data_IF_521634906747
#
_entry.id   IF_521634906747
#
_cell.length_a   1.000
_cell.length_b   1.000
_cell.length_c   1.000
_cell.angle_alpha   90.00
_cell.angle_beta   90.00
_cell.angle_gamma   90.00
#
_symmetry.space_group_name_H-M   'P 1'
#
loop_
_entity.id
_entity.type
_entity.pdbx_description
1 polymer ?
#
# COMPACT_ATOMS: atom_id res chain seq x y z
N UNK A 1 2.70 -29.34 16.85
CA UNK A 1 1.91 -30.32 17.74
C UNK A 1 1.35 -29.79 18.79
N UNK A 2 0.14 -29.33 19.10
CA UNK A 2 -0.75 -29.12 20.36
C UNK A 2 -0.11 -28.33 20.90
N UNK A 3 -1.15 -26.74 21.72
CA UNK A 3 -2.32 -27.20 22.71
C UNK A 3 -2.73 -25.88 22.71
N UNK A 4 -3.73 -25.70 23.03
CA UNK A 4 -4.90 -25.08 23.17
C UNK A 4 -4.22 -24.06 24.90
N UNK A 5 -4.17 -23.38 25.42
CA UNK A 5 -5.46 -23.12 26.55
C UNK A 5 -4.20 -21.94 27.00
N UNK A 6 -4.45 -20.37 26.90
CA UNK A 6 -4.16 -19.19 28.15
C UNK A 6 -5.20 -18.77 27.68
N UNK A 7 -6.20 -18.37 28.63
CA UNK A 7 -6.81 -17.03 28.79
C UNK A 7 -8.30 -17.52 29.98
N UNK A 8 -8.00 -18.42 30.97
CA UNK A 8 -8.94 -18.52 32.14
C UNK A 8 -7.78 -18.91 33.90
N UNK A 9 -6.99 -17.50 34.00
CA UNK A 9 -7.33 -17.12 35.46
C UNK A 9 -7.35 -15.53 35.67
N UNK A 10 -8.52 -15.10 36.09
CA UNK A 10 -8.77 -13.97 36.64
C UNK A 10 -10.37 -13.80 37.53
N UNK A 11 -11.22 -15.25 37.61
CA UNK A 11 -12.34 -14.90 38.18
C UNK A 11 -12.51 -16.02 39.75
N UNK A 12 -11.43 -16.37 40.03
CA UNK A 12 -11.04 -16.97 41.39
C UNK A 12 -10.64 -16.14 42.63
N UNK A 13 -10.84 -14.93 42.89
CA UNK A 13 -10.47 -14.15 44.29
C UNK A 13 -11.16 -13.35 44.68
N UNK A 14 -12.60 -13.18 45.32
CA UNK A 14 -13.55 -12.07 45.38
C UNK A 14 -14.78 -11.99 46.28
N UNK A 15 -14.30 -12.73 47.46
CA UNK A 15 -15.84 -12.95 48.57
C UNK A 15 -15.19 -13.53 49.42
N UNK A 16 -14.93 -12.29 50.61
CA UNK A 16 -14.50 -11.91 51.84
C UNK A 16 -14.62 -10.81 51.93
N UNK A 17 -15.47 -10.40 52.97
CA UNK A 17 -15.59 -9.03 54.00
C UNK A 17 -16.33 -7.62 53.11
N UNK A 18 -17.49 -6.99 53.39
CA UNK A 18 -17.29 -6.14 55.19
C UNK A 18 -18.96 -5.68 55.65
N UNK A 19 -18.85 -5.65 56.51
CA UNK A 19 -19.68 -5.66 57.31
C UNK A 19 -20.23 -4.08 57.52
N UNK A 20 -21.35 -3.54 58.20
CA UNK A 20 -21.00 -1.84 59.02
C UNK A 20 -21.23 -0.65 58.06
N UNK A 21 -23.52 -0.63 58.34
CA UNK A 21 -22.99 1.13 59.12
C UNK A 21 -22.60 2.37 58.81
N UNK A 22 -23.45 2.97 58.15
CA UNK A 22 -23.78 4.74 59.05
C UNK A 22 -24.45 5.56 58.19
N UNK A 23 -25.83 6.15 59.34
CA UNK A 23 -26.60 7.00 58.94
C UNK A 23 -26.14 8.54 58.31
N UNK A 24 -27.74 9.30 58.03
CA UNK A 24 -27.66 10.28 57.99
C UNK A 24 -28.22 10.93 56.41
N UNK A 25 -29.49 11.65 56.69
CA UNK A 25 -30.46 12.60 56.38
C UNK A 25 -29.67 13.63 54.89
N UNK A 26 -30.90 14.18 53.87
CA UNK A 26 -31.05 15.59 53.70
C UNK A 26 -32.49 15.59 52.58
N UNK A 27 -33.74 16.28 53.40
CA UNK A 27 -34.88 16.98 52.52
C UNK A 27 -35.29 16.93 51.49
N UNK A 28 -36.12 17.24 50.57
CA UNK A 28 -36.97 17.86 50.69
C UNK A 28 -38.42 17.67 49.91
N UNK A 29 -39.41 18.30 50.71
CA UNK A 29 -40.60 18.81 50.55
C UNK A 29 -41.75 17.85 50.48
N UNK A 30 -42.14 18.18 51.70
CA UNK A 30 -43.30 17.58 51.98
C UNK A 30 -44.65 18.79 52.28
N UNK A 31 -44.73 19.43 50.98
CA UNK A 31 -46.19 20.46 50.90
C UNK A 31 -47.36 20.09 49.90
N UNK A 32 -47.13 18.61 49.51
CA UNK A 32 -48.39 18.95 48.44
C UNK A 32 -49.59 17.57 49.46
N UNK A 33 -49.18 16.70 50.27
CA UNK A 33 -50.41 15.94 50.67
C UNK A 33 -50.25 16.00 51.96
N UNK A 34 -50.30 16.58 52.78
CA UNK A 34 -51.05 17.61 54.09
C UNK A 34 -51.68 18.39 53.46
N UNK A 35 -52.03 18.80 52.25
CA UNK A 35 -53.16 19.34 52.19
C UNK A 35 -54.56 18.42 52.06
N UNK A 36 -54.51 17.46 51.41
CA UNK A 36 -55.65 16.17 51.28
C UNK A 36 -56.60 15.12 52.16
N UNK A 37 -55.47 15.44 53.70
CA UNK A 37 -56.05 14.73 54.27
C UNK A 37 -56.70 15.05 55.18
N UNK A 38 -56.68 16.37 55.54
CA UNK A 38 -57.14 17.37 56.33
C UNK A 38 -58.77 18.06 56.30
N UNK A 39 -59.04 17.40 55.13
CA UNK A 39 -60.76 17.60 55.11
C UNK A 39 -61.30 15.98 55.05
N UNK A 40 -61.00 14.89 54.91
CA UNK A 40 -61.46 14.27 55.08
C UNK A 40 -62.22 13.27 56.25
N UNK A 41 -61.46 13.40 57.06
CA UNK A 41 -61.33 12.94 59.02
C UNK A 41 -61.89 13.77 60.47
N UNK A 42 -62.61 14.51 60.21
CA UNK A 42 -63.47 15.18 61.55
C UNK A 42 -65.01 14.45 61.66
N UNK A 43 -65.18 13.61 62.67
CA UNK A 43 -64.72 14.40 63.94
C UNK A 43 -65.51 12.96 65.02
N UNK A 44 -65.03 12.62 65.97
CA UNK A 44 -65.28 11.73 67.06
C UNK A 44 -65.19 10.21 67.10
N UNK A 45 -64.00 9.56 67.96
CA UNK A 45 -64.11 8.83 69.04
C UNK A 45 -62.35 8.05 69.40
N UNK A 46 -61.75 8.31 70.09
CA UNK A 46 -60.46 7.84 70.20
C UNK A 46 -60.96 7.15 71.88
N UNK A 47 -60.27 5.63 71.42
CA UNK A 47 -60.34 4.81 72.52
C UNK A 47 -59.56 4.03 72.38
N UNK A 48 -58.25 3.69 72.70
CA UNK A 48 -57.06 2.40 72.51
C UNK A 48 -56.65 1.41 72.80
N UNK A 49 -56.71 0.65 71.53
CA UNK A 49 -55.92 -1.06 72.09
C UNK A 49 -54.38 -0.85 71.66
N UNK A 50 -53.23 -1.29 72.79
CA UNK A 50 -52.49 -1.26 72.67
C UNK A 50 -51.47 -1.95 70.88
N UNK A 51 -50.35 -0.79 71.49
CA UNK A 51 -49.36 -1.09 70.05
C UNK A 51 -48.29 -2.62 70.00
N UNK A 52 -48.42 -3.20 71.09
CA UNK A 52 -47.55 -4.41 71.33
C UNK A 52 -47.82 -5.83 70.84
N UNK A 53 -48.98 -5.89 70.40
CA UNK A 53 -49.39 -7.35 69.64
C UNK A 53 -49.72 -7.05 68.64
N UNK A 54 -49.97 -6.44 67.75
CA UNK A 54 -49.79 -5.85 66.24
C UNK A 54 -49.01 -5.89 65.36
N UNK A 55 -47.61 -5.16 66.27
CA UNK A 55 -45.96 -5.45 65.26
C UNK A 55 -45.25 -6.39 65.52
N UNK A 56 -45.77 -7.46 66.67
CA UNK A 56 -44.95 -8.85 66.64
C UNK A 56 -45.60 -9.80 65.51
N UNK A 57 -47.10 -9.68 65.47
CA UNK A 57 -47.96 -10.91 64.49
C UNK A 57 -47.69 -10.23 63.10
N UNK A 58 -47.16 -9.30 62.43
CA UNK A 58 -46.66 -8.82 61.37
C UNK A 58 -45.07 -8.71 61.00
N UNK A 59 -44.42 -8.68 62.74
CA UNK A 59 -42.78 -8.85 61.75
C UNK A 59 -42.81 -10.29 61.97
N UNK A 60 -43.50 -11.56 62.20
CA UNK A 60 -43.31 -12.78 62.11
C UNK A 60 -43.89 -13.76 60.89
N UNK A 61 -45.29 -12.51 60.40
CA UNK A 61 -45.93 -13.28 59.45
C UNK A 61 -45.08 -12.51 58.12
N UNK A 62 -44.80 -10.97 57.96
CA UNK A 62 -43.78 -10.80 57.03
C UNK A 62 -42.13 -11.18 56.61
N UNK A 63 -41.70 -11.64 58.15
CA UNK A 63 -40.35 -12.22 57.91
C UNK A 63 -40.22 -13.56 57.34
N UNK A 64 -41.11 -14.32 57.52
CA UNK A 64 -41.53 -15.23 57.27
C UNK A 64 -42.00 -15.72 55.43
N UNK A 65 -42.84 -14.73 55.18
CA UNK A 65 -43.07 -14.85 53.94
C UNK A 65 -41.97 -13.92 52.78
N UNK A 66 -41.59 -13.13 53.32
CA UNK A 66 -41.02 -11.95 52.18
C UNK A 66 -39.46 -12.96 52.29
N UNK A 67 -38.92 -13.41 53.53
CA UNK A 67 -37.27 -14.07 53.64
C UNK A 67 -37.64 -15.68 52.35
N UNK A 68 -38.55 -16.51 52.63
CA UNK A 68 -38.85 -17.47 51.73
C UNK A 68 -39.10 -17.45 50.35
N UNK A 69 -40.08 -15.75 50.22
CA UNK A 69 -39.93 -15.72 48.62
C UNK A 69 -38.78 -14.66 48.08
N UNK A 70 -37.68 -14.54 48.91
CA UNK A 70 -36.85 -13.20 48.34
C UNK A 70 -35.78 -14.74 47.96
N UNK A 71 -35.75 -15.91 49.22
CA UNK A 71 -34.54 -16.41 48.82
C UNK A 71 -35.13 -17.52 47.68
N UNK A 72 -36.19 -18.09 47.10
CA UNK A 72 -37.03 -18.70 46.19
C UNK A 72 -36.55 -18.04 45.00
N UNK A 73 -37.18 -16.62 44.92
CA UNK A 73 -36.92 -15.75 43.88
C UNK A 73 -35.26 -15.88 43.09
N UNK A 74 -34.44 -15.48 44.60
CA UNK A 74 -32.91 -15.85 44.04
C UNK A 74 -32.20 -17.07 43.47
N UNK A 75 -33.10 -18.29 44.37
CA UNK A 75 -33.03 -19.39 43.73
C UNK A 75 -33.25 -19.35 42.62
N UNK A 76 -34.27 -18.90 42.15
CA UNK A 76 -34.84 -19.07 40.36
C UNK A 76 -34.03 -17.92 39.85
N UNK A 77 -33.57 -17.16 40.75
CA UNK A 77 -32.70 -16.39 39.41
C UNK A 77 -31.04 -16.96 38.89
N UNK A 78 -30.78 -17.60 40.29
CA UNK A 78 -29.41 -18.41 40.15
C UNK A 78 -29.49 -19.38 38.78
N UNK A 79 -30.83 -20.20 39.39
CA UNK A 79 -31.07 -21.45 38.22
C UNK A 79 -31.74 -21.03 37.14
N UNK A 80 -32.37 -19.80 36.64
CA UNK A 80 -32.52 -19.01 35.50
C UNK A 80 -30.73 -18.48 34.87
N UNK A 81 -30.02 -18.01 35.28
CA UNK A 81 -28.71 -17.36 34.69
C UNK A 81 -27.95 -18.90 34.50
N UNK A 82 -28.07 -20.25 35.37
CA UNK A 82 -27.44 -21.41 35.22
C UNK A 82 -28.00 -21.77 34.09
N UNK A 83 -29.29 -22.15 33.60
CA UNK A 83 -29.83 -22.48 32.33
C UNK A 83 -29.54 -21.33 30.98
N UNK A 84 -29.44 -19.87 31.44
CA UNK A 84 -29.41 -19.00 30.15
C UNK A 84 -27.53 -19.13 29.49
N UNK A 85 -26.85 -19.88 31.12
CA UNK A 85 -25.29 -19.78 30.60
C UNK A 85 -25.20 -20.72 29.74
N UNK A 86 -25.93 -22.47 30.30
CA UNK A 86 -25.62 -23.38 29.52
C UNK A 86 -26.62 -23.23 27.69
N UNK A 87 -27.79 -22.36 27.70
CA UNK A 87 -28.03 -22.01 26.67
C UNK A 87 -27.44 -21.02 25.01
N UNK A 88 -26.55 -20.72 25.46
CA UNK A 88 -25.66 -19.76 24.59
C UNK A 88 -25.14 -21.09 23.71
N UNK A 89 -24.89 -22.63 23.52
CA UNK A 89 -24.24 -23.72 22.74
C UNK A 89 -25.48 -24.13 22.14
N UNK A 90 -26.88 -24.07 22.16
CA UNK A 90 -27.41 -25.01 21.30
C UNK A 90 -28.71 -24.15 20.69
N UNK A 91 -28.48 -24.24 19.10
CA UNK A 91 -29.28 -23.25 18.41
C UNK A 91 -30.89 -24.64 17.91
N UNK A 92 -31.97 -23.62 17.73
CA UNK A 92 -33.25 -24.00 16.74
C UNK A 92 -34.19 -24.85 17.27
N UNK A 93 -35.30 -24.03 17.42
CA UNK A 93 -36.70 -24.75 17.43
C UNK A 93 -36.88 -25.41 18.81
N UNK A 94 -35.71 -26.54 18.80
CA UNK A 94 -36.21 -27.89 20.13
C UNK A 94 -36.65 -26.86 21.56
N UNK A 95 -35.42 -25.71 21.58
CA UNK A 95 -35.96 -24.91 22.92
C UNK A 95 -36.61 -24.40 23.07
N UNK A 96 -37.96 -23.60 22.49
CA UNK A 96 -38.93 -23.23 22.12
C UNK A 96 -39.85 -24.09 22.40
N UNK A 97 -40.04 -25.62 22.21
CA UNK A 97 -41.21 -26.76 22.64
C UNK A 97 -40.81 -27.26 23.90
N UNK A 98 -39.18 -27.26 24.24
CA UNK A 98 -39.35 -27.47 25.77
C UNK A 98 -39.22 -26.86 27.18
N UNK A 99 -39.05 -25.43 26.71
CA UNK A 99 -39.66 -24.04 27.50
C UNK A 99 -40.93 -24.24 27.59
N UNK A 100 -41.80 -24.26 26.80
CA UNK A 100 -43.54 -24.27 27.04
C UNK A 100 -43.68 -26.04 27.55
N UNK A 101 -43.08 -26.92 27.36
CA UNK A 101 -43.58 -27.67 27.90
C UNK A 101 -43.00 -27.99 29.76
N UNK A 102 -42.01 -27.53 30.07
CA UNK A 102 -41.27 -27.30 31.59
C UNK A 102 -42.32 -25.96 32.11
N UNK A 103 -42.46 -24.64 31.69
CA UNK A 103 -43.29 -23.94 32.03
C UNK A 103 -44.78 -24.97 31.94
N UNK A 104 -45.36 -25.36 31.22
CA UNK A 104 -46.73 -25.87 31.76
C UNK A 104 -46.41 -27.11 32.51
N UNK A 105 -45.46 -27.95 32.83
CA UNK A 105 -45.57 -28.99 33.26
C UNK A 105 -45.74 -28.43 34.79
N UNK A 106 -44.18 -27.43 35.43
CA UNK A 106 -44.82 -26.79 36.64
C UNK A 106 -46.11 -26.41 36.94
N UNK A 107 -47.06 -25.86 35.85
CA UNK A 107 -47.85 -24.81 36.07
C UNK A 107 -48.98 -26.08 36.36
N UNK A 108 -48.86 -27.19 35.88
CA UNK A 108 -49.91 -28.12 36.18
C UNK A 108 -49.70 -29.18 37.52
N UNK A 109 -47.99 -29.00 37.54
CA UNK A 109 -48.47 -29.89 39.49
C UNK A 109 -48.51 -29.01 40.34
N UNK A 110 -49.08 -27.79 40.25
CA UNK A 110 -49.04 -26.88 41.09
C UNK A 110 -50.63 -26.29 40.96
N UNK A 111 -51.51 -26.91 40.14
CA UNK A 111 -53.03 -26.55 39.99
C UNK A 111 -54.03 -27.92 40.08
N UNK A 112 -54.14 -28.33 41.24
CA UNK A 112 -55.60 -29.04 41.27
C UNK A 112 -56.65 -28.08 41.86
N UNK A 113 -57.22 -28.10 41.27
CA UNK A 113 -58.62 -27.50 41.06
C UNK A 113 -59.21 -25.75 41.58
N UNK A 114 -58.52 -24.83 40.22
CA UNK A 114 -59.33 -23.52 39.67
C UNK A 114 -59.01 -23.45 38.23
N UNK A 115 -59.60 -24.60 37.03
CA UNK A 115 -58.63 -24.82 36.18
C UNK A 115 -58.53 -24.77 34.50
N UNK A 116 -59.24 -23.38 34.02
CA UNK A 116 -59.75 -22.78 32.76
C UNK A 116 -59.58 -21.98 32.83
N UNK A 117 -60.20 -20.51 33.69
CA UNK A 117 -59.79 -18.98 32.96
C UNK A 117 -58.22 -18.82 33.62
N UNK A 118 -58.12 -19.30 34.45
CA UNK A 118 -56.76 -18.74 35.25
C UNK A 118 -55.97 -19.24 33.66
N UNK A 119 -55.96 -20.86 33.55
CA UNK A 119 -54.94 -21.21 32.74
C UNK A 119 -54.95 -20.32 31.02
N UNK A 120 -56.02 -19.82 30.87
CA UNK A 120 -56.11 -18.92 29.66
C UNK A 120 -55.74 -17.75 29.69
N UNK A 121 -55.85 -17.07 31.14
CA UNK A 121 -55.04 -15.46 31.47
C UNK A 121 -53.68 -15.85 31.61
N UNK A 122 -53.38 -17.12 32.36
CA UNK A 122 -51.59 -17.37 32.68
C UNK A 122 -51.19 -17.55 30.86
N UNK A 123 -51.70 -18.36 29.66
CA UNK A 123 -51.21 -18.70 28.66
C UNK A 123 -51.21 -16.84 27.78
N UNK A 124 -52.67 -16.37 27.75
CA UNK A 124 -52.39 -14.81 27.07
C UNK A 124 -51.57 -13.87 27.80
N UNK A 125 -50.75 -14.08 28.88
CA UNK A 125 -49.99 -13.23 29.38
C UNK A 125 -48.70 -13.68 28.89
N UNK A 126 -47.95 -15.08 28.65
CA UNK A 126 -46.98 -16.01 28.40
C UNK A 126 -47.02 -15.44 26.95
N UNK A 127 -48.22 -15.94 26.42
CA UNK A 127 -47.96 -15.37 24.94
C UNK A 127 -47.42 -14.00 24.47
N UNK A 128 -48.23 -13.23 25.44
CA UNK A 128 -47.75 -11.49 25.13
C UNK A 128 -46.72 -11.20 25.36
N UNK A 129 -45.64 -11.88 26.28
CA UNK A 129 -44.41 -11.68 26.60
C UNK A 129 -43.88 -12.07 26.11
N UNK A 130 -43.91 -13.19 25.39
CA UNK A 130 -43.52 -14.16 24.18
C UNK A 130 -43.09 -13.24 22.91
N UNK A 131 -43.93 -12.84 22.69
CA UNK A 131 -44.60 -11.67 21.54
C UNK A 131 -43.26 -10.54 21.76
N UNK A 132 -43.44 -10.27 22.85
CA UNK A 132 -42.71 -8.82 23.27
C UNK A 132 -40.93 -9.11 22.79
N UNK A 133 -41.02 -10.30 23.97
CA UNK A 133 -39.51 -10.68 23.45
C UNK A 133 -39.23 -11.02 22.30
N UNK A 134 -40.16 -11.89 21.66
CA UNK A 134 -39.88 -12.19 20.37
C UNK A 134 -39.22 -10.61 18.91
N UNK A 135 -40.00 -10.26 19.70
CA UNK A 135 -39.78 -8.45 18.68
C UNK A 135 -38.67 -7.77 19.14
N UNK A 136 -38.30 -7.81 20.29
CA UNK A 136 -36.96 -7.15 21.12
C UNK A 136 -36.02 -7.59 20.54
N UNK A 137 -36.24 -8.91 20.40
CA UNK A 137 -35.12 -10.08 19.80
C UNK A 137 -34.41 -9.76 18.35
N UNK A 138 -35.47 -9.74 17.48
CA UNK A 138 -35.64 -9.45 16.33
C UNK A 138 -35.24 -8.01 15.79
N UNK A 139 -35.81 -6.93 16.72
CA UNK A 139 -35.45 -5.84 16.74
C UNK A 139 -33.82 -5.82 16.98
N UNK A 140 -33.03 -6.80 17.55
CA UNK A 140 -31.70 -6.15 18.48
C UNK A 140 -30.78 -6.91 17.57
N UNK A 141 -31.39 -8.12 17.10
CA UNK A 141 -30.71 -8.85 15.67
C UNK A 141 -30.81 -7.99 14.32
N UNK A 142 -31.82 -7.50 13.90
CA UNK A 142 -32.09 -6.84 12.60
C UNK A 142 -30.64 -5.52 12.93
N UNK A 143 -30.95 -4.53 13.84
CA UNK A 143 -29.93 -3.71 14.27
C UNK A 143 -28.22 -4.08 14.28
N UNK A 144 -28.00 -5.47 14.77
CA UNK A 144 -26.82 -6.30 14.84
C UNK A 144 -26.15 -6.56 13.59
N UNK A 145 -27.14 -6.81 12.72
CA UNK A 145 -26.73 -6.98 10.93
C UNK A 145 -26.64 -6.07 10.14
N UNK A 146 -27.43 -5.28 10.67
CA UNK A 146 -26.99 -3.46 10.04
C UNK A 146 -25.76 -3.17 10.11
N UNK A 147 -25.35 -2.89 11.69
CA UNK A 147 -24.30 -2.38 12.12
C UNK A 147 -22.77 -3.14 11.63
N UNK A 148 -23.10 -4.88 11.47
CA UNK A 148 -21.97 -5.62 10.92
C UNK A 148 -22.04 -5.43 9.66
N UNK A 149 -23.12 -5.29 8.68
CA UNK A 149 -22.97 -5.20 7.74
C UNK A 149 -22.34 -3.49 7.22
N UNK A 150 -22.50 -2.69 7.92
CA UNK A 150 -21.80 -1.79 7.84
C UNK A 150 -20.31 -1.82 8.26
N UNK A 151 -20.01 -2.19 9.17
CA UNK A 151 -18.57 -2.97 9.66
C UNK A 151 -17.78 -3.19 8.96
N UNK A 152 -18.21 -4.10 8.10
CA UNK A 152 -17.58 -5.33 7.06
C UNK A 152 -17.25 -4.39 6.03
N UNK A 153 -18.48 -3.41 5.71
CA UNK A 153 -18.22 -2.42 4.10
C UNK A 153 -17.25 -1.27 4.31
N UNK A 154 -17.19 -0.80 5.85
CA UNK A 154 -16.22 -0.26 6.21
C UNK A 154 -14.58 -0.28 6.24
N UNK A 155 -14.17 -1.77 6.69
CA UNK A 155 -12.84 -2.63 6.46
C UNK A 155 -12.72 -3.16 4.83
N UNK A 156 -13.54 -3.36 4.23
CA UNK A 156 -13.27 -3.57 2.72
C UNK A 156 -12.88 -2.08 2.23
N UNK A 157 -13.64 -0.60 2.47
CA UNK A 157 -12.87 0.36 1.91
C UNK A 157 -11.85 0.97 2.46
N UNK A 158 -11.36 0.47 3.65
CA UNK A 158 -9.98 0.92 4.58
C UNK A 158 -9.10 -0.51 4.14
N UNK A 159 -9.20 -1.29 3.47
CA UNK A 159 -8.33 -2.17 2.55
C UNK A 159 -8.10 -2.12 1.59
N UNK A 160 -9.38 -1.44 0.43
CA UNK A 160 -8.60 -0.86 -0.78
C UNK A 160 -8.14 0.26 -0.60
N UNK A 161 -8.50 1.42 0.06
CA UNK A 161 -7.57 2.40 0.74
C UNK A 161 -6.15 1.94 0.93
N UNK A 162 -5.82 1.41 1.82
CA UNK A 162 -4.64 0.73 2.25
C UNK A 162 -3.63 -0.12 0.75
N UNK A 163 -4.64 -0.91 0.45
CA UNK A 163 -3.66 -1.11 -1.18
C UNK A 163 -3.17 -0.50 -2.48
N UNK A 164 -4.06 0.62 -2.54
CA UNK A 164 -3.51 1.67 -3.02
C UNK A 164 -2.68 2.17 -2.22
N UNK A 165 -2.83 3.12 -1.33
CA UNK A 165 -1.37 3.54 -0.29
C UNK A 165 -0.42 2.90 -1.03
N UNK A 166 -0.49 1.22 -0.58
CA UNK A 166 0.72 0.46 -0.32
C UNK A 166 1.38 0.93 -2.15
N UNK A 167 1.06 0.51 -2.85
CA UNK A 167 1.06 0.72 -4.18
C UNK A 167 1.68 1.95 -4.85
N UNK A 168 0.95 3.14 -4.37
CA UNK A 168 1.54 4.22 -4.32
C UNK A 168 3.40 4.44 -3.42
N UNK A 169 3.04 3.85 -2.23
CA UNK A 169 4.29 4.32 -1.61
C UNK A 169 5.45 3.12 -2.09
N UNK A 170 5.07 2.17 -2.76
CA UNK A 170 6.39 1.11 -3.65
C UNK A 170 6.56 1.72 -5.02
N UNK A 171 5.69 2.81 -5.76
CA UNK A 171 5.98 3.29 -7.01
C UNK A 171 7.13 4.63 -6.48
N UNK A 172 7.15 5.09 -5.15
CA UNK A 172 7.49 6.43 -4.53
C UNK A 172 9.21 5.69 -4.36
N UNK A 173 8.99 4.67 -4.20
CA UNK A 173 10.61 3.99 -3.49
C UNK A 173 10.95 4.02 -4.54
N UNK A 174 10.65 2.88 -5.39
CA UNK A 174 10.95 2.32 -7.03
C UNK A 174 11.79 4.35 -7.99
N UNK A 175 10.90 4.94 -7.61
CA UNK A 175 11.81 6.16 -8.04
C UNK A 175 12.71 6.83 -7.41
N UNK A 176 12.52 6.72 -6.27
CA UNK A 176 13.91 7.28 -5.14
C UNK A 176 14.75 6.23 -5.78
N UNK A 177 14.92 5.43 -5.51
CA UNK A 177 15.95 4.09 -6.17
C UNK A 177 16.58 4.53 -7.21
N UNK A 178 15.42 4.64 -8.48
CA UNK A 178 16.13 5.11 -9.57
C UNK A 178 16.65 6.42 -9.92
N UNK A 179 16.31 7.25 -9.37
CA UNK A 179 17.00 8.56 -9.79
C UNK A 179 18.50 9.10 -8.35
N UNK A 180 18.41 8.00 -7.39
CA UNK A 180 19.66 7.92 -6.36
C UNK A 180 20.70 7.16 -7.37
N UNK A 181 20.22 6.07 -8.32
CA UNK A 181 21.18 5.27 -9.41
C UNK A 181 21.27 6.47 -9.83
N UNK A 182 21.07 6.46 -10.55
CA UNK A 182 21.43 7.89 -11.66
C UNK A 182 21.70 8.95 -11.46
N UNK A 183 21.81 9.61 -10.26
CA UNK A 183 22.40 10.66 -9.46
C UNK A 183 24.29 9.84 -9.56
N UNK A 184 24.16 8.73 -9.01
CA UNK A 184 25.66 8.54 -8.86
C UNK A 184 26.48 8.01 -10.05
N UNK A 185 25.83 7.29 -10.79
CA UNK A 185 26.14 7.83 -12.35
C UNK A 185 26.76 8.63 -12.96
N UNK A 186 25.46 9.44 -13.24
CA UNK A 186 26.39 10.42 -13.64
C UNK A 186 27.49 11.73 -12.67
N UNK A 187 27.43 11.31 -11.94
CA UNK A 187 28.72 11.84 -10.68
C UNK A 187 30.02 11.10 -10.55
N UNK A 188 29.54 9.79 -11.48
CA UNK A 188 30.64 8.53 -11.52
C UNK A 188 31.15 8.22 -10.42
N UNK A 189 30.41 8.05 -9.11
CA UNK A 189 30.92 7.80 -7.73
C UNK A 189 30.21 6.97 -7.06
N UNK A 190 30.39 5.69 -7.59
CA UNK A 190 29.45 4.68 -7.29
C UNK A 190 30.98 3.32 -7.64
N UNK A 191 30.62 2.45 -6.35
CA UNK A 191 30.99 1.05 -6.46
C UNK A 191 30.57 0.21 -7.63
N UNK A 192 30.98 -0.53 -8.51
CA UNK A 192 30.64 -1.36 -9.89
C UNK A 192 29.66 -2.50 -8.96
N UNK A 193 29.96 -3.23 -8.49
CA UNK A 193 29.29 -4.42 -7.93
C UNK A 193 28.07 -4.28 -7.51
N UNK A 194 27.91 -3.04 -6.05
CA UNK A 194 26.99 -2.81 -5.51
C UNK A 194 25.86 -1.85 -6.59
N UNK A 195 26.14 -1.27 -7.08
CA UNK A 195 25.38 -0.82 -8.44
C UNK A 195 25.04 -1.09 -9.07
N UNK A 196 25.82 -2.55 -9.81
CA UNK A 196 25.11 -3.04 -11.30
C UNK A 196 24.16 -3.96 -10.54
N UNK A 197 23.79 -4.37 -9.04
CA UNK A 197 22.89 -5.71 -8.43
C UNK A 197 22.21 -4.33 -8.22
N UNK A 198 22.04 -3.99 -7.96
CA UNK A 198 20.77 -2.49 -7.99
C UNK A 198 20.42 -1.61 -8.92
N UNK A 199 20.65 -1.43 -9.97
CA UNK A 199 20.39 -1.75 -11.00
C UNK A 199 19.74 -2.56 -11.95
N UNK A 200 19.88 -4.35 -11.44
CA UNK A 200 19.52 -5.62 -12.16
C UNK A 200 18.38 -5.56 -11.32
N UNK A 201 18.39 -5.77 -10.19
CA UNK A 201 17.15 -5.87 -8.96
C UNK A 201 15.84 -4.73 -9.94
N UNK A 202 16.57 -3.77 -9.55
CA UNK A 202 15.59 -2.37 -9.88
C UNK A 202 14.51 -2.74 -11.22
N UNK A 203 15.71 -3.35 -12.66
CA UNK A 203 14.76 -3.93 -13.25
C UNK A 203 13.80 -4.90 -13.30
N UNK A 204 14.52 -5.85 -12.75
CA UNK A 204 13.34 -7.11 -12.56
C UNK A 204 12.60 -6.70 -11.87
N UNK A 205 12.52 -5.88 -10.84
CA UNK A 205 11.27 -5.25 -9.85
C UNK A 205 10.19 -4.97 -10.78
N UNK A 206 11.11 -3.69 -11.54
CA UNK A 206 9.83 -2.91 -12.73
C UNK A 206 9.15 -3.77 -13.88
N UNK A 207 9.76 -4.72 -14.17
CA UNK A 207 9.28 -5.69 -15.06
C UNK A 207 8.22 -6.50 -14.61
N UNK A 208 8.79 -7.09 -13.46
CA UNK A 208 7.38 -8.26 -12.14
C UNK A 208 6.26 -7.19 -11.99
N UNK A 209 6.19 -5.72 -11.50
CA UNK A 209 5.30 -5.12 -11.53
C UNK A 209 4.72 -4.42 -12.35
N UNK A 210 5.20 -4.50 -13.70
CA UNK A 210 5.07 -4.33 -15.09
C UNK A 210 4.69 -2.75 -15.79
N UNK A 211 5.42 -2.37 -14.87
CA UNK A 211 6.17 -0.66 -14.65
C UNK A 211 6.83 -0.22 -15.97
N UNK A 212 6.31 -0.70 -17.53
CA UNK A 212 6.68 -0.74 -18.79
C UNK A 212 7.74 0.97 -19.14
N UNK A 213 7.30 1.95 -18.30
CA UNK A 213 7.91 2.97 -18.57
C UNK A 213 9.18 3.05 -18.31
N UNK A 214 9.51 3.13 -16.87
CA UNK A 214 10.77 2.64 -16.34
C UNK A 214 11.59 1.44 -17.00
N UNK A 215 11.86 1.30 -17.81
CA UNK A 215 12.58 -0.44 -18.55
C UNK A 215 13.73 0.76 -19.55
N UNK A 216 12.99 1.36 -20.56
CA UNK A 216 13.59 2.51 -21.12
C UNK A 216 15.14 3.05 -20.19
N UNK A 217 14.79 3.20 -19.22
CA UNK A 217 15.68 4.60 -18.37
C UNK A 217 16.30 3.68 -17.74
N UNK A 218 16.15 2.98 -17.09
CA UNK A 218 16.97 1.43 -16.37
C UNK A 218 17.86 0.97 -17.53
N UNK A 219 17.63 0.84 -18.67
CA UNK A 219 18.23 -0.35 -19.21
C UNK A 219 19.23 0.55 -19.97
N UNK A 220 19.10 2.42 -20.27
CA UNK A 220 20.12 3.13 -20.46
C UNK A 220 21.39 3.21 -19.41
N UNK A 221 20.74 3.13 -18.44
CA UNK A 221 22.11 3.24 -17.35
C UNK A 221 22.43 2.22 -17.27
N UNK A 222 22.01 1.02 -17.19
CA UNK A 222 22.90 -0.87 -17.33
C UNK A 222 23.99 -0.78 -18.51
N UNK A 223 23.42 -0.33 -19.68
CA UNK A 223 24.09 0.06 -21.31
C UNK A 223 25.38 0.72 -20.69
N UNK A 224 25.07 1.94 -19.86
CA UNK A 224 26.48 2.90 -19.65
C UNK A 224 27.39 2.28 -18.75
N UNK A 225 26.71 1.65 -17.21
CA UNK A 225 27.47 1.19 -16.33
C UNK A 225 28.29 -0.12 -17.38
N UNK A 226 28.25 -1.34 -18.08
CA UNK A 226 28.48 -2.36 -18.55
C UNK A 226 29.54 -1.75 -19.91
N UNK A 227 29.16 -1.13 -20.40
CA UNK A 227 30.50 -0.04 -21.11
C UNK A 227 31.49 0.39 -20.17
N UNK A 228 31.01 1.17 -19.31
CA UNK A 228 32.20 1.83 -18.18
C UNK A 228 32.66 0.44 -17.98
N UNK A 229 33.10 -0.99 -17.39
CA UNK A 229 33.33 -1.77 -16.85
C UNK A 229 33.96 -2.56 -18.22
N UNK A 230 33.58 -2.60 -19.14
CA UNK A 230 34.04 -3.59 -20.61
C UNK A 230 33.52 -4.84 -20.87
N UNK A 231 32.24 -4.78 -20.03
CA UNK A 231 31.24 -5.79 -20.27
C UNK A 231 30.49 -5.93 -21.94
N UNK A 232 31.20 -5.57 -22.97
CA UNK A 232 30.23 -5.28 -24.10
C UNK A 232 29.73 -6.40 -24.66
N UNK A 233 29.65 -7.32 -24.08
CA UNK A 233 29.00 -8.65 -24.29
C UNK A 233 26.90 -8.43 -23.69
N UNK A 234 27.39 -8.31 -22.64
CA UNK A 234 26.57 -7.59 -21.76
C UNK A 234 25.56 -6.22 -22.46
N UNK A 235 26.05 -5.57 -23.03
CA UNK A 235 25.85 -4.83 -24.02
C UNK A 235 24.70 -4.88 -24.71
N UNK A 236 25.40 -5.71 -25.67
CA UNK A 236 24.19 -6.67 -26.98
C UNK A 236 23.64 -7.53 -26.23
N UNK A 237 23.68 -7.95 -25.41
CA UNK A 237 22.68 -9.00 -24.79
C UNK A 237 21.71 -8.02 -24.09
N UNK A 238 21.62 -6.94 -23.90
CA UNK A 238 20.52 -5.99 -22.66
C UNK A 238 20.11 -5.23 -24.19
N UNK A 239 20.25 -4.79 -25.48
CA UNK A 239 19.35 -4.44 -26.69
C UNK A 239 19.04 -5.34 -27.06
N UNK A 240 19.72 -6.80 -27.64
CA UNK A 240 18.61 -7.65 -28.41
C UNK A 240 17.57 -8.38 -27.03
N UNK A 241 17.43 -8.24 -26.06
CA UNK A 241 16.80 -8.69 -24.82
C UNK A 241 15.52 -7.71 -25.41
N UNK A 242 15.50 -6.27 -25.15
CA UNK A 242 14.53 -5.96 -25.89
C UNK A 242 14.26 -5.17 -26.40
N UNK A 243 14.97 -5.39 -27.63
CA UNK A 243 14.55 -4.56 -29.30
C UNK A 243 13.19 -5.44 -29.32
N UNK A 244 12.90 -4.32 -29.87
CA UNK A 244 10.76 -4.37 -30.35
C UNK A 244 10.08 -4.41 -29.27
N UNK A 245 10.76 -4.61 -27.99
CA UNK A 245 9.67 -4.68 -26.76
C UNK A 245 9.74 -2.76 -25.92
N UNK A 246 10.36 -2.42 -25.97
CA UNK A 246 10.42 -0.94 -25.74
C UNK A 246 11.51 -0.17 -26.41
N UNK A 247 10.83 1.23 -26.27
CA UNK A 247 11.72 2.53 -27.31
C UNK A 247 12.90 2.86 -26.24
N UNK A 248 14.30 2.52 -26.75
CA UNK A 248 15.06 2.63 -26.65
C UNK A 248 15.40 4.34 -26.51
N UNK A 249 16.74 4.92 -25.34
CA UNK A 249 17.18 6.11 -25.64
C UNK A 249 18.00 6.25 -26.71
N UNK A 250 18.38 7.73 -27.11
CA UNK A 250 19.73 7.55 -28.07
C UNK A 250 20.59 7.35 -27.41
N UNK A 251 21.00 7.47 -26.32
CA UNK A 251 22.08 7.53 -25.25
C UNK A 251 22.26 5.51 -25.34
N UNK A 252 21.37 4.98 -25.11
CA UNK A 252 21.52 3.35 -25.13
C UNK A 252 21.92 2.93 -25.98
N UNK A 253 21.65 3.23 -27.44
CA UNK A 253 22.31 3.36 -28.97
C UNK A 253 23.64 3.26 -29.00
N UNK A 254 23.86 5.02 -28.47
CA UNK A 254 25.28 5.16 -28.04
C UNK A 254 26.11 4.54 -27.27
N UNK A 255 25.77 3.94 -26.19
CA UNK A 255 26.45 3.22 -25.37
C UNK A 255 26.99 2.12 -26.22
N UNK A 256 26.01 1.03 -26.81
CA UNK A 256 25.88 0.30 -27.85
C UNK A 256 26.83 0.32 -29.23
N UNK A 257 26.87 1.24 -29.62
CA UNK A 257 27.74 1.67 -30.52
C UNK A 257 29.44 1.76 -30.30
N UNK A 258 29.93 2.30 -28.57
CA UNK A 258 31.35 2.34 -28.46
C UNK A 258 31.64 1.04 -28.29
N UNK A 259 30.46 0.18 -27.76
CA UNK A 259 31.43 -1.32 -27.96
C UNK A 259 31.90 -1.94 -29.02
N UNK A 260 31.14 -1.48 -30.30
CA UNK A 260 31.80 -1.58 -32.02
C UNK A 260 32.74 -0.97 -32.11
N UNK A 261 32.57 0.14 -31.54
CA UNK A 261 33.84 1.23 -32.09
C UNK A 261 35.09 0.49 -30.95
N UNK A 262 35.16 0.41 -29.84
CA UNK A 262 36.08 -0.05 -28.84
C UNK A 262 36.71 -1.35 -30.02
N UNK A 263 36.01 -2.59 -30.14
CA UNK A 263 36.41 -3.85 -31.28
C UNK A 263 37.16 -3.20 -32.28
N UNK A 264 36.56 -2.35 -32.89
CA UNK A 264 36.71 -1.94 -34.36
C UNK A 264 38.44 -1.13 -34.19
N UNK A 265 38.24 -0.38 -33.55
CA UNK A 265 39.54 0.39 -32.73
C UNK A 265 41.01 -0.24 -32.29
N UNK A 266 40.34 -1.46 -31.93
CA UNK A 266 41.80 -1.69 -31.29
C UNK A 266 41.85 -3.41 -31.90
N UNK A 267 41.00 -3.72 -32.89
CA UNK A 267 41.28 -5.54 -33.48
C UNK A 267 40.62 -5.31 -34.95
N UNK A 268 40.45 -4.07 -35.18
CA UNK A 268 39.79 -3.60 -36.72
C UNK A 268 38.42 -4.87 -37.39
N UNK A 269 37.72 -4.88 -36.32
CA UNK A 269 36.66 -5.66 -36.38
C UNK A 269 35.61 -4.84 -37.21
N UNK A 270 35.41 -4.98 -38.46
CA UNK A 270 34.77 -4.68 -39.55
C UNK A 270 33.40 -4.69 -39.50
N UNK A 271 32.62 -5.90 -38.43
CA UNK A 271 31.13 -6.46 -38.77
C UNK A 271 30.91 -6.05 -37.32
N UNK A 272 32.17 -5.07 -36.42
CA UNK A 272 31.73 -4.18 -35.04
C UNK A 272 31.38 -2.84 -35.49
N UNK A 273 32.42 -2.58 -36.82
CA UNK A 273 32.35 -1.20 -36.92
C UNK A 273 30.94 -1.39 -37.79
N UNK A 274 30.68 -2.05 -38.50
CA UNK A 274 29.10 -1.49 -39.36
C UNK A 274 28.07 -1.91 -38.10
N UNK A 275 28.23 -2.63 -37.27
CA UNK A 275 26.85 -2.26 -36.06
C UNK A 275 27.31 -1.31 -35.53
N UNK A 276 28.21 -0.67 -35.01
CA UNK A 276 28.25 0.67 -34.59
C UNK A 276 27.51 1.58 -35.40
N UNK A 277 27.69 1.47 -36.47
CA UNK A 277 27.23 2.78 -37.60
C UNK A 277 25.69 2.29 -37.32
N UNK A 278 24.95 1.46 -37.47
CA UNK A 278 24.04 1.02 -37.25
C UNK A 278 23.41 1.31 -36.07
N UNK A 279 24.40 1.29 -34.83
CA UNK A 279 23.43 1.82 -33.36
C UNK A 279 23.57 3.80 -33.67
N UNK A 280 24.64 4.29 -34.30
CA UNK A 280 24.56 5.62 -34.26
C UNK A 280 23.70 5.99 -35.06
N UNK A 281 23.16 5.59 -36.14
CA UNK A 281 21.85 5.79 -36.75
C UNK A 281 20.55 5.47 -35.98
N UNK A 282 20.65 4.53 -35.67
CA UNK A 282 19.07 4.37 -34.85
C UNK A 282 19.14 5.62 -33.85
N UNK A 283 20.46 6.17 -32.94
CA UNK A 283 20.61 6.56 -31.77
C UNK A 283 19.93 8.21 -32.92
N UNK A 284 20.19 8.56 -34.11
CA UNK A 284 19.94 9.78 -34.57
C UNK A 284 18.43 9.55 -35.22
N UNK A 285 17.97 8.55 -35.34
CA UNK A 285 16.71 8.65 -35.64
C UNK A 285 15.77 9.06 -34.47
N UNK A 286 16.20 8.44 -33.21
CA UNK A 286 15.44 8.83 -31.87
C UNK A 286 15.57 10.54 -31.89
N UNK A 287 16.94 11.29 -32.13
CA UNK A 287 17.08 12.34 -31.75
C UNK A 287 17.71 12.66 -33.44
N UNK A 288 17.29 13.69 -34.06
CA UNK A 288 17.69 14.27 -35.06
C UNK A 288 19.32 15.18 -34.73
N UNK A 289 20.07 14.80 -35.45
CA UNK A 289 21.33 16.01 -34.74
C UNK A 289 21.73 15.88 -33.34
N UNK A 290 21.71 14.21 -32.40
CA UNK A 290 22.15 14.18 -31.39
C UNK A 290 24.08 14.22 -31.88
N UNK A 291 24.71 14.87 -31.28
CA UNK A 291 25.82 15.44 -31.51
C UNK A 291 26.93 14.40 -31.08
N UNK A 292 26.78 13.77 -29.63
CA UNK A 292 27.41 12.55 -29.00
C UNK A 292 27.29 11.32 -30.44
N UNK A 293 26.16 11.15 -31.32
CA UNK A 293 26.25 10.06 -32.18
C UNK A 293 26.89 10.57 -33.57
N UNK A 294 26.89 12.09 -33.54
CA UNK A 294 27.61 12.52 -34.96
C UNK A 294 29.10 12.48 -34.78
N UNK A 295 29.89 13.00 -33.40
CA UNK A 295 30.90 12.65 -33.17
C UNK A 295 32.09 11.19 -33.56
N UNK A 296 31.04 10.47 -32.84
CA UNK A 296 31.48 9.43 -32.81
C UNK A 296 31.36 8.71 -34.59
N UNK A 297 30.52 8.98 -35.78
CA UNK A 297 30.42 8.82 -36.89
C UNK A 297 31.44 9.56 -37.59
N UNK A 298 32.27 10.43 -36.68
CA UNK A 298 33.29 11.06 -37.97
C UNK A 298 34.25 10.44 -36.98
N UNK A 299 34.44 10.04 -35.60
CA UNK A 299 35.79 9.07 -35.12
C UNK A 299 36.08 7.87 -36.33
N UNK A 300 34.68 7.24 -36.09
CA UNK A 300 34.46 5.99 -37.29
C UNK A 300 35.38 6.22 -39.01
N UNK A 301 34.72 7.16 -39.33
CA UNK A 301 35.12 7.52 -40.73
C UNK A 301 36.82 8.05 -40.35
N UNK A 302 37.26 8.40 -39.26
CA UNK A 302 38.78 9.03 -39.62
C UNK A 302 39.55 7.32 -39.25
N UNK A 303 38.58 6.76 -38.49
CA UNK A 303 39.76 5.32 -38.44
C UNK A 303 39.43 4.20 -39.64
N UNK A 304 38.64 4.69 -40.59
CA UNK A 304 38.11 4.30 -41.98
C UNK A 304 39.21 4.90 -42.58
N UNK A 305 39.64 6.47 -42.94
CA UNK A 305 40.62 6.73 -43.81
C UNK A 305 41.94 6.65 -43.17
N UNK A 306 42.52 6.30 -42.04
CA UNK A 306 43.94 6.12 -41.23
C UNK A 306 44.48 4.82 -41.42
N UNK A 307 43.19 3.96 -42.08
CA UNK A 307 43.30 2.36 -42.25
C UNK A 307 43.50 1.83 -43.68
N UNK A 308 42.40 2.90 -44.42
CA UNK A 308 42.90 2.60 -45.65
C UNK A 308 43.80 2.58 -46.71
N UNK A 309 44.63 1.59 -47.53
CA UNK A 309 45.65 1.78 -48.61
C UNK A 309 45.22 2.55 -49.72
N UNK A 310 44.13 2.10 -50.08
CA UNK A 310 43.98 2.69 -51.56
C UNK A 310 42.78 3.68 -51.27
N UNK A 311 43.36 4.96 -52.25
CA UNK A 311 42.69 6.04 -52.38
C UNK A 311 41.00 6.13 -52.54
N UNK A 312 40.61 5.30 -53.13
CA UNK A 312 39.32 4.84 -53.76
C UNK A 312 38.34 4.86 -51.82
N UNK A 313 39.15 4.50 -51.35
CA UNK A 313 38.76 3.71 -49.27
C UNK A 313 38.31 5.33 -48.93
N UNK A 314 39.93 5.72 -48.98
CA UNK A 314 40.03 7.17 -48.43
C UNK A 314 39.12 7.98 -48.72
N UNK A 315 38.96 8.74 -50.03
CA UNK A 315 37.83 9.15 -50.76
C UNK A 315 36.40 8.82 -49.84
N UNK A 316 36.33 7.65 -50.03
CA UNK A 316 35.01 7.31 -49.26
C UNK A 316 34.82 7.74 -47.83
N UNK A 317 35.87 7.62 -47.23
CA UNK A 317 35.60 7.70 -45.06
C UNK A 317 35.81 9.54 -45.80
N UNK A 318 36.23 10.80 -46.81
CA UNK A 318 36.11 12.04 -45.95
C UNK A 318 34.95 11.68 -47.10
N UNK A 319 34.00 11.38 -47.90
CA UNK A 319 32.85 11.81 -48.25
C UNK A 319 31.62 11.62 -47.11
N UNK A 320 32.05 10.79 -46.20
CA UNK A 320 30.94 10.06 -45.26
C UNK A 320 31.04 11.41 -44.19
N UNK A 321 32.19 11.59 -44.03
CA UNK A 321 32.90 12.67 -43.01
C UNK A 321 32.15 13.94 -43.75
N UNK A 322 32.68 14.56 -44.86
CA UNK A 322 31.82 15.53 -44.83
C UNK A 322 29.87 15.33 -45.36
N UNK A 323 29.45 14.68 -45.37
CA UNK A 323 27.91 14.21 -45.10
C UNK A 323 27.49 14.24 -43.64
N UNK A 324 28.55 14.10 -42.67
CA UNK A 324 28.13 14.36 -41.66
C UNK A 324 28.32 15.69 -40.94
N UNK A 325 29.37 16.22 -40.97
CA UNK A 325 29.89 18.00 -41.08
C UNK A 325 28.77 18.63 -41.75
N UNK A 326 28.32 18.62 -42.87
CA UNK A 326 26.96 18.99 -43.75
C UNK A 326 25.91 18.67 -42.81
N UNK A 327 25.32 17.54 -42.45
CA UNK A 327 24.21 17.35 -41.13
C UNK A 327 24.34 18.27 -39.73
N UNK A 328 25.64 18.18 -39.16
CA UNK A 328 25.65 19.24 -38.38
C UNK A 328 25.91 20.94 -38.65
N UNK A 329 26.55 21.23 -39.37
CA UNK A 329 26.33 22.77 -39.93
C UNK A 329 25.02 23.10 -40.32
N UNK A 330 24.24 22.66 -40.88
CA UNK A 330 22.95 22.67 -41.71
C UNK A 330 21.91 22.86 -40.30
N UNK A 331 22.05 22.42 -39.13
CA UNK A 331 21.38 22.31 -38.17
C UNK A 331 21.15 23.73 -37.45
N UNK A 332 19.83 24.38 -37.53
CA UNK A 332 19.35 25.37 -37.07
C UNK A 332 19.93 25.92 -35.74
N UNK A 333 19.40 24.95 -34.65
CA UNK A 333 19.87 24.67 -33.35
C UNK A 333 21.57 24.65 -33.43
N UNK A 334 22.34 25.01 -32.40
CA UNK A 334 23.84 24.94 -32.36
C UNK A 334 23.63 23.81 -31.20
N UNK A 335 23.29 23.31 -30.75
CA UNK A 335 23.46 22.14 -30.12
C UNK A 335 24.22 21.06 -30.53
N UNK A 336 23.61 20.47 -31.81
CA UNK A 336 24.37 19.58 -32.59
C UNK A 336 25.91 19.55 -32.39
N UNK A 337 26.51 21.31 -32.55
CA UNK A 337 27.66 21.49 -33.14
C UNK A 337 28.25 21.56 -31.67
N UNK A 338 27.45 22.02 -30.43
CA UNK A 338 28.14 22.01 -29.11
C UNK A 338 28.59 20.76 -28.94
N UNK A 339 27.77 19.84 -28.83
CA UNK A 339 27.38 18.26 -27.92
C UNK A 339 29.13 17.53 -29.07
N UNK A 340 28.89 17.64 -30.36
CA UNK A 340 29.73 17.00 -31.07
C UNK A 340 31.28 17.96 -30.84
N UNK A 341 31.38 18.49 -30.67
CA UNK A 341 32.54 19.35 -30.10
C UNK A 341 33.16 19.05 -28.90
N UNK A 342 32.25 19.09 -27.76
CA UNK A 342 32.29 18.74 -26.60
C UNK A 342 32.90 17.15 -26.37
N UNK A 343 32.46 16.25 -27.21
CA UNK A 343 32.36 14.71 -27.10
C UNK A 343 33.85 14.53 -27.95
N UNK A 344 34.08 15.31 -28.90
CA UNK A 344 35.41 15.04 -30.12
C UNK A 344 36.53 15.75 -28.89
N UNK A 345 36.40 16.89 -28.55
CA UNK A 345 37.75 17.50 -27.46
C UNK A 345 37.63 16.48 -26.10
N UNK A 346 36.21 15.91 -25.66
CA UNK A 346 36.65 14.90 -24.96
C UNK A 346 37.62 13.52 -24.79
N UNK A 347 37.15 13.05 -26.35
CA UNK A 347 37.96 11.83 -26.96
C UNK A 347 39.55 12.18 -27.09
N UNK A 348 39.77 13.46 -27.72
CA UNK A 348 41.11 13.59 -27.83
C UNK A 348 42.43 14.00 -26.92
N UNK A 349 41.47 14.16 -25.85
CA UNK A 349 42.27 13.71 -23.89
C UNK A 349 42.77 12.27 -24.19
N UNK A 350 42.01 11.16 -24.57
CA UNK A 350 42.50 9.86 -25.03
C UNK A 350 43.98 9.61 -25.80
N UNK A 351 45.08 9.58 -26.12
CA UNK A 351 46.38 9.28 -26.40
C UNK A 351 45.89 8.48 -27.55
N UNK A 352 45.15 7.32 -27.24
CA UNK A 352 45.03 6.08 -28.61
C UNK A 352 43.67 7.12 -29.52
N UNK A 353 43.23 7.77 -29.43
CA UNK A 353 41.85 8.61 -29.90
C UNK A 353 42.22 9.89 -30.56
N UNK A 354 43.19 10.50 -29.81
CA UNK A 354 43.54 11.94 -30.41
C UNK A 354 44.37 11.99 -31.99
N UNK A 355 45.07 11.05 -32.25
CA UNK A 355 45.22 10.75 -33.74
C UNK A 355 44.48 10.60 -34.67
N UNK A 356 42.57 10.57 -34.45
CA UNK A 356 41.24 10.94 -35.26
C UNK A 356 41.05 12.02 -35.11
N UNK A 357 41.24 12.83 -34.08
CA UNK A 357 41.03 14.30 -34.07
C UNK A 357 41.89 15.05 -34.84
N UNK A 358 42.85 14.73 -34.61
CA UNK A 358 43.71 15.38 -35.89
C UNK A 358 43.92 14.99 -36.79
N UNK A 359 43.57 14.20 -37.87
CA UNK A 359 42.89 14.12 -38.86
C UNK A 359 42.14 14.72 -39.27
N UNK A 360 40.91 14.89 -38.27
CA UNK A 360 39.37 15.74 -39.16
C UNK A 360 40.44 16.96 -38.88
N UNK A 361 40.87 17.56 -37.80
CA UNK A 361 41.44 18.88 -37.89
C UNK A 361 42.47 19.12 -39.46
N UNK A 362 43.17 17.96 -39.48
CA UNK A 362 43.86 18.09 -41.18
C UNK A 362 43.37 18.70 -42.30
N UNK A 363 42.10 17.55 -42.21
CA UNK A 363 41.06 17.18 -43.33
C UNK A 363 39.98 18.28 -43.57
N UNK A 364 39.34 18.85 -42.35
CA UNK A 364 38.39 19.27 -42.57
C UNK A 364 38.08 20.53 -41.10
N UNK A 365 39.49 21.25 -41.23
CA UNK A 365 39.98 22.53 -40.76
C UNK A 365 38.71 23.32 -40.82
N UNK A 366 38.16 24.24 -42.07
CA UNK A 366 37.01 25.37 -41.74
C UNK A 366 35.90 24.82 -41.02
N UNK A 367 35.22 23.30 -41.75
CA UNK A 367 34.08 22.81 -40.97
C UNK A 367 34.20 22.70 -39.46
N UNK A 368 35.44 22.47 -38.91
CA UNK A 368 36.10 21.92 -37.49
C UNK A 368 35.39 23.61 -36.83
N UNK A 369 36.04 24.98 -37.34
CA UNK A 369 36.00 26.29 -37.14
C UNK A 369 34.48 26.44 -37.14
N UNK A 370 34.06 26.29 -38.33
CA UNK A 370 32.71 26.49 -38.28
C UNK A 370 31.73 26.16 -37.01
N UNK A 371 32.10 25.05 -37.36
CA UNK A 371 31.07 23.99 -35.98
C UNK A 371 31.65 24.17 -34.12
N UNK A 372 32.83 25.16 -34.53
CA UNK A 372 33.21 25.44 -32.98
C UNK A 372 32.90 27.03 -32.51
N UNK A 373 32.43 27.90 -33.96
CA UNK A 373 31.77 28.81 -33.51
C UNK A 373 30.04 28.57 -32.98
N UNK A 374 29.35 27.84 -34.04
CA UNK A 374 28.24 27.34 -33.74
C UNK A 374 27.92 26.61 -32.64
N UNK A 375 28.73 26.35 -32.07
CA UNK A 375 29.34 25.42 -30.51
C UNK A 375 29.18 26.66 -28.78
N UNK A 376 30.17 27.42 -29.09
CA UNK A 376 30.71 28.91 -28.67
C UNK A 376 29.05 29.62 -28.67
N UNK A 377 28.14 30.16 -29.76
CA UNK A 377 27.11 30.61 -29.60
C UNK A 377 26.22 30.14 -28.97
N UNK A 378 26.08 28.93 -29.20
CA UNK A 378 24.97 27.96 -28.40
C UNK A 378 25.60 27.86 -26.94
N UNK A 379 26.77 27.71 -26.49
CA UNK A 379 27.15 27.80 -25.34
C UNK A 379 26.70 29.10 -24.57
N UNK A 380 26.45 29.70 -25.17
CA UNK A 380 26.10 30.80 -24.00
C UNK A 380 24.90 31.54 -24.11
N UNK A 381 24.16 31.35 -25.10
CA UNK A 381 22.48 30.89 -25.10
C UNK A 381 21.69 30.19 -23.85
N UNK A 382 22.66 28.98 -23.42
CA UNK A 382 22.23 28.16 -22.44
C UNK A 382 22.71 28.59 -21.12
N UNK A 383 23.92 29.43 -21.07
CA UNK A 383 23.81 30.09 -19.97
C UNK A 383 23.23 31.36 -19.42
N UNK A 384 22.61 32.12 -20.02
CA UNK A 384 21.07 32.79 -19.60
C UNK A 384 20.40 32.85 -18.96
#
# INVERSE_FOLDING_TARGET
MKLKLIIIICVFFGLKSFCQTVDSTQMLNEDLITKKVKEVIGENEYIRVPLTNFENDIQSKISATINKRINNLIGFLVAIIGILSALSIIQSNRSRNILKEQVLAQISADLNSKTVESREFFEGIINSRLEDIEKQLLGKLELQYKSNVENIKNVENQLEQSKSQIAKAEDYLINIEFESLKKMLRERKYDYAITLKRLTTLLKDVEDKKRKALIPDIVDLLTLIYYDYKNYNEVTDLINKYEGKIKFKSSSYVNAALTGIYDYHNYNSVNQRAQALIYLDKSLELIQGYGSALALKLEIFMMDYLRAEEDKQKDQAIKDAKSVFNKILKSESGAPSYETISRLTRDSKLASYKKYFDKLNELFAEELKQMQLKADEYSKSIKK
#
